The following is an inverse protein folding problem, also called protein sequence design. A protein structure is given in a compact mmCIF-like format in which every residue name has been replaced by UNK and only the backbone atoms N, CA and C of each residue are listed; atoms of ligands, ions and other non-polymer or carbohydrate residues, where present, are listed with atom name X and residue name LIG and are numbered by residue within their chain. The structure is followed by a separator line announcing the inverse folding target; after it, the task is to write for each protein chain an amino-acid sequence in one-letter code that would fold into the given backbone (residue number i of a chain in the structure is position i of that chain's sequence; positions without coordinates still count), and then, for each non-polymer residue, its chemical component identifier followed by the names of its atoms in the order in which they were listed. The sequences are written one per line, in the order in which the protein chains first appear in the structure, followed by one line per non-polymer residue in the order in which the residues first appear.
data_IF_568180044517
#
_entry.id   IF_568180044517
#
_cell.length_a   1.000
_cell.length_b   1.000
_cell.length_c   1.000
_cell.angle_alpha   90.00
_cell.angle_beta   90.00
_cell.angle_gamma   90.00
#
_symmetry.space_group_name_H-M   'P 1'
#
loop_
_entity.id
_entity.type
_entity.pdbx_description
1 polymer ?
#
# COMPACT_ATOMS: atom_id res chain seq x y z
N UNK A 1 32.77 4.37 20.38
CA UNK A 1 32.02 3.91 19.30
C UNK A 1 30.51 4.52 19.05
N UNK A 2 30.31 5.34 18.08
CA UNK A 2 29.06 6.00 17.87
C UNK A 2 27.88 4.88 17.94
N UNK A 3 27.18 5.15 18.88
CA UNK A 3 25.74 4.04 18.73
C UNK A 3 25.03 4.22 17.33
N UNK A 4 24.97 3.37 16.69
CA UNK A 4 24.19 3.22 15.31
C UNK A 4 22.67 3.42 15.32
N UNK A 5 22.50 4.57 14.61
CA UNK A 5 21.26 4.71 14.75
C UNK A 5 20.13 4.12 14.09
N UNK A 6 19.78 3.07 14.34
CA UNK A 6 19.14 1.87 13.81
C UNK A 6 18.01 1.24 14.50
N UNK A 7 16.86 0.31 13.87
CA UNK A 7 16.00 -0.28 14.49
C UNK A 7 16.90 -1.46 15.16
N UNK A 8 16.10 -1.83 16.55
CA UNK A 8 14.39 -1.05 17.19
C UNK A 8 14.53 0.01 17.75
N UNK A 9 15.35 0.91 18.14
CA UNK A 9 15.83 2.24 18.74
C UNK A 9 15.07 3.43 17.76
N UNK A 10 15.20 3.02 16.30
CA UNK A 10 15.34 3.97 15.40
C UNK A 10 14.18 3.56 14.26
N UNK A 11 13.50 4.25 13.60
CA UNK A 11 12.87 4.10 12.41
C UNK A 11 12.70 5.08 11.40
N UNK A 12 12.60 4.98 10.17
CA UNK A 12 12.09 5.83 9.50
C UNK A 12 10.72 6.07 9.61
N UNK A 13 10.10 7.45 9.25
CA UNK A 13 8.93 7.79 9.40
C UNK A 13 8.31 8.53 7.69
N UNK A 14 7.36 8.20 7.45
CA UNK A 14 6.84 8.68 5.68
C UNK A 14 6.74 10.39 6.35
N UNK A 15 6.69 11.01 5.43
CA UNK A 15 6.57 12.28 5.50
C UNK A 15 5.40 12.84 6.13
N UNK A 16 4.17 12.17 5.21
CA UNK A 16 2.71 12.50 5.78
C UNK A 16 2.63 12.13 7.12
N UNK A 17 3.41 10.83 7.65
CA UNK A 17 3.63 10.98 9.14
C UNK A 17 3.92 11.74 10.18
N UNK A 18 5.33 12.09 9.56
CA UNK A 18 6.47 13.56 10.51
C UNK A 18 5.44 14.68 10.50
N UNK A 19 4.38 15.17 9.32
CA UNK A 19 3.33 16.33 9.57
C UNK A 19 2.51 16.11 10.73
N UNK A 20 1.54 15.22 10.55
CA UNK A 20 0.46 14.41 11.43
C UNK A 20 1.00 13.86 13.09
N UNK A 21 2.05 13.39 13.29
CA UNK A 21 2.49 13.55 14.52
C UNK A 21 2.85 14.66 14.90
N UNK A 22 3.26 16.21 14.12
CA UNK A 22 3.75 17.54 14.47
C UNK A 22 5.63 17.35 15.03
N UNK A 23 6.03 16.20 14.59
CA UNK A 23 7.81 15.89 14.40
C UNK A 23 8.01 16.87 13.41
N UNK A 24 7.41 17.14 12.35
CA UNK A 24 7.97 18.41 10.86
C UNK A 24 7.07 19.34 10.84
N UNK A 25 7.49 20.59 10.16
CA UNK A 25 6.02 21.54 10.55
C UNK A 25 6.27 21.67 8.90
N UNK A 26 4.85 21.40 8.68
CA UNK A 26 4.42 21.46 7.13
C UNK A 26 2.73 20.83 6.71
N UNK A 27 2.36 21.05 5.70
CA UNK A 27 0.55 21.08 5.79
C UNK A 27 0.39 20.49 4.40
N UNK A 28 -0.26 19.07 4.85
CA UNK A 28 -0.91 18.31 3.48
C UNK A 28 -1.92 18.56 2.63
N UNK A 29 -1.86 18.71 1.40
CA UNK A 29 -2.17 19.13 -0.11
C UNK A 29 -3.64 18.99 0.55
N UNK A 30 -4.78 20.30 0.29
CA UNK A 30 -6.22 20.17 0.54
C UNK A 30 -6.85 19.91 2.01
N UNK A 31 -5.59 19.92 2.82
CA UNK A 31 -5.99 19.39 4.39
C UNK A 31 -6.04 18.12 4.72
N UNK A 32 -5.83 17.27 3.70
CA UNK A 32 -5.44 15.62 3.84
C UNK A 32 -5.16 15.03 5.18
N UNK A 33 -5.79 14.36 6.04
CA UNK A 33 -5.00 13.79 7.34
C UNK A 33 -4.44 12.69 7.17
N UNK A 34 -3.48 12.24 7.60
CA UNK A 34 -2.98 10.90 8.06
C UNK A 34 -3.59 10.26 8.97
N UNK A 35 -4.37 9.04 8.85
CA UNK A 35 -4.22 8.43 9.91
C UNK A 35 -3.94 7.36 10.56
N UNK A 36 -2.84 6.34 9.44
CA UNK A 36 -1.54 5.99 9.63
C UNK A 36 -0.34 6.08 10.13
N UNK A 37 0.03 5.91 11.09
CA UNK A 37 1.60 6.37 11.90
C UNK A 37 2.58 4.95 10.64
N UNK A 38 3.10 5.81 9.89
CA UNK A 38 3.68 4.68 8.99
C UNK A 38 5.17 4.87 9.02
N UNK A 39 5.72 3.65 9.73
CA UNK A 39 6.82 3.58 9.95
C UNK A 39 7.66 2.70 8.75
N UNK A 40 8.65 2.86 9.08
CA UNK A 40 10.27 1.74 7.49
C UNK A 40 11.28 0.93 8.96
N UNK A 41 11.41 0.08 8.94
CA UNK A 41 12.69 -0.38 9.62
C UNK A 41 13.85 -0.28 8.79
N UNK A 42 14.90 0.51 9.52
CA UNK A 42 15.75 0.80 9.12
C UNK A 42 17.04 0.18 9.86
N UNK A 43 18.25 0.38 8.50
CA UNK A 43 19.20 -0.13 8.65
C UNK A 43 20.44 0.37 8.27
N UNK A 44 21.60 0.97 8.82
CA UNK A 44 22.36 1.71 7.74
C UNK A 44 22.67 0.50 5.92
N UNK A 45 22.98 -0.68 6.18
CA UNK A 45 23.13 -1.16 5.14
C UNK A 45 22.43 -1.65 3.99
N UNK A 46 21.33 -0.92 4.80
CA UNK A 46 19.52 -0.95 3.87
C UNK A 46 19.12 -2.50 3.42
N UNK A 47 18.40 -2.66 2.26
CA UNK A 47 17.67 -3.83 2.27
C UNK A 47 18.82 -4.58 1.11
N UNK A 48 18.71 -5.96 1.98
CA UNK A 48 19.22 -7.17 0.59
C UNK A 48 18.52 -7.19 -0.86
N UNK A 49 17.40 -7.06 -0.38
CA UNK A 49 16.37 -7.48 -1.64
C UNK A 49 17.03 -6.65 -3.14
N UNK A 50 16.40 -7.32 -4.02
CA UNK A 50 16.28 -6.69 -5.13
C UNK A 50 15.42 -6.48 -6.57
N UNK A 51 14.20 -6.09 -5.50
CA UNK A 51 12.65 -6.33 -6.12
C UNK A 51 12.85 -5.00 -7.36
N UNK A 52 12.81 -5.50 -8.32
CA UNK A 52 12.91 -4.93 -9.85
C UNK A 52 12.05 -3.81 -9.67
N UNK A 53 10.93 -2.95 -9.31
CA UNK A 53 10.42 -2.04 -9.34
C UNK A 53 10.64 -0.65 -8.10
N UNK A 54 11.42 -1.35 -6.79
CA UNK A 54 11.51 -1.04 -5.69
C UNK A 54 12.60 0.23 -5.19
N UNK A 55 12.39 1.55 -5.18
CA UNK A 55 13.13 2.75 -4.93
C UNK A 55 14.48 2.40 -3.75
N UNK A 56 14.37 0.97 -2.96
CA UNK A 56 14.89 0.44 -1.93
C UNK A 56 15.86 -0.28 -2.51
N UNK A 57 15.84 -0.71 -3.87
CA UNK A 57 16.69 -2.24 -4.24
C UNK A 57 18.04 -2.17 -4.13
N UNK A 58 18.42 -3.52 -3.86
CA UNK A 58 20.35 -3.43 -3.55
C UNK A 58 20.89 -2.68 -4.55
N UNK A 59 20.77 -3.35 -5.47
CA UNK A 59 21.43 -2.69 -7.00
C UNK A 59 21.41 -1.49 -7.37
N UNK A 60 20.39 -0.80 -7.00
CA UNK A 60 20.10 0.89 -7.12
C UNK A 60 21.15 1.54 -6.71
N UNK A 61 21.61 2.27 -7.83
CA UNK A 61 22.40 2.94 -7.67
C UNK A 61 22.50 3.81 -5.77
N UNK A 62 23.48 4.71 -5.77
CA UNK A 62 23.41 5.60 -4.27
C UNK A 62 23.15 4.88 -3.21
N UNK A 63 23.48 5.69 -2.01
CA UNK A 63 23.72 4.84 -0.64
C UNK A 63 22.13 4.45 -0.36
N UNK A 64 21.83 3.53 0.47
CA UNK A 64 20.59 3.76 1.33
C UNK A 64 19.80 4.68 2.00
N UNK A 65 20.89 5.91 2.35
CA UNK A 65 19.97 7.46 2.59
C UNK A 65 19.52 7.97 1.68
N UNK A 66 19.74 8.09 0.80
CA UNK A 66 19.84 8.73 -0.58
C UNK A 66 18.43 8.03 -0.94
N UNK A 67 18.29 6.91 -0.48
CA UNK A 67 17.68 6.05 -1.80
C UNK A 67 16.02 6.34 -1.05
N UNK A 68 14.78 7.02 -2.13
CA UNK A 68 13.76 7.11 -1.71
C UNK A 68 12.55 6.21 -2.13
N UNK A 69 11.50 5.80 -0.84
CA UNK A 69 10.39 5.17 -1.46
C UNK A 69 9.03 6.07 -2.10
N UNK A 70 8.31 6.04 -3.15
CA UNK A 70 7.78 7.46 -3.77
C UNK A 70 8.47 8.37 -3.70
N UNK A 71 9.65 8.47 -4.14
CA UNK A 71 9.65 9.69 -4.53
C UNK A 71 9.81 10.58 -3.17
N UNK A 72 9.64 10.34 -1.78
CA UNK A 72 9.64 11.18 -0.82
C UNK A 72 10.37 10.64 0.34
N UNK A 73 11.01 11.77 1.02
CA UNK A 73 11.77 11.74 2.15
C UNK A 73 11.12 10.62 3.03
N UNK A 74 12.09 9.79 4.13
CA UNK A 74 11.76 8.97 4.84
C UNK A 74 12.34 9.34 6.66
N UNK A 75 12.44 10.35 7.04
CA UNK A 75 12.98 10.81 8.24
C UNK A 75 13.54 10.04 8.91
N UNK A 76 14.60 10.05 9.93
CA UNK A 76 14.74 9.18 10.75
C UNK A 76 14.46 9.20 12.19
N UNK A 77 13.87 8.87 12.79
CA UNK A 77 13.54 9.65 14.49
C UNK A 77 14.16 8.26 15.57
N UNK A 78 13.43 8.52 16.54
CA UNK A 78 14.15 7.40 18.03
C UNK A 78 12.64 7.28 18.29
N UNK A 79 12.03 5.78 18.31
CA UNK A 79 11.11 5.03 18.96
C UNK A 79 10.59 5.66 19.91
N UNK A 80 11.39 6.06 20.73
CA UNK A 80 11.02 7.16 21.88
C UNK A 80 9.86 8.36 21.65
N UNK A 81 10.64 8.91 20.33
CA UNK A 81 10.18 10.26 19.94
C UNK A 81 9.02 9.52 19.27
N UNK A 82 8.76 8.63 18.94
CA UNK A 82 7.79 8.55 17.58
C UNK A 82 6.30 8.03 18.67
N UNK A 83 7.20 7.16 19.78
CA UNK A 83 5.94 7.03 20.71
C UNK A 83 5.16 7.95 21.51
N UNK A 84 6.42 9.14 21.80
CA UNK A 84 5.81 10.20 23.00
C UNK A 84 4.71 11.05 21.62
N UNK A 85 4.87 10.85 20.04
CA UNK A 85 4.52 11.93 19.56
C UNK A 85 2.94 11.11 18.90
N UNK A 86 3.15 9.81 18.92
CA UNK A 86 1.93 8.96 18.53
C UNK A 86 0.82 8.86 20.06
N UNK A 87 1.32 9.36 21.23
CA UNK A 87 0.41 8.98 22.42
C UNK A 87 0.13 10.79 22.62
N UNK A 88 0.49 11.62 21.95
CA UNK A 88 -0.23 13.14 21.61
C UNK A 88 -0.76 13.21 20.46
N UNK A 89 -0.77 12.54 19.34
CA UNK A 89 -1.46 12.71 18.26
C UNK A 89 -2.85 13.01 18.40
N UNK A 90 -3.61 13.40 17.40
CA UNK A 90 -5.10 14.06 17.40
C UNK A 90 -5.53 12.93 17.18
N UNK A 91 -6.95 12.80 17.34
CA UNK A 91 -7.56 11.70 17.21
C UNK A 91 -7.93 10.95 16.21
N UNK A 92 -7.43 11.45 15.13
CA UNK A 92 -7.81 11.06 14.27
C UNK A 92 -6.82 10.05 13.59
N UNK A 93 -5.19 9.87 14.06
CA UNK A 93 -4.44 9.05 13.98
C UNK A 93 -5.09 7.76 14.67
N UNK A 94 -5.13 6.79 13.94
CA UNK A 94 -6.03 5.55 14.11
C UNK A 94 -5.20 4.33 14.00
N UNK A 95 -3.97 3.91 14.08
CA UNK A 95 -3.20 2.85 13.43
C UNK A 95 -1.68 2.97 13.31
N UNK A 96 -0.94 1.96 14.06
CA UNK A 96 0.68 1.87 13.55
C UNK A 96 0.82 0.85 12.65
N UNK A 97 1.91 1.34 11.48
CA UNK A 97 2.18 0.18 10.43
C UNK A 97 3.53 0.12 10.35
N UNK A 98 4.01 -0.95 10.64
CA UNK A 98 5.52 -1.18 10.38
C UNK A 98 5.44 -1.77 9.17
N UNK A 99 6.77 -1.46 8.16
CA UNK A 99 7.18 -1.78 6.54
C UNK A 99 8.45 -2.54 7.16
N UNK A 100 8.53 -3.86 6.88
CA UNK A 100 9.57 -4.30 6.93
C UNK A 100 10.38 -4.70 5.64
N UNK A 101 11.88 -4.23 5.90
CA UNK A 101 12.67 -4.86 4.68
C UNK A 101 13.50 -5.93 4.43
N UNK A 102 13.95 -6.32 3.50
CA UNK A 102 14.70 -7.62 3.56
C UNK A 102 16.22 -7.34 4.51
N UNK A 103 16.19 -8.00 5.41
CA UNK A 103 17.60 -8.33 6.36
C UNK A 103 17.29 -8.95 7.32
N UNK A 104 18.09 -9.74 7.64
CA UNK A 104 18.39 -10.82 9.03
C UNK A 104 17.87 -10.73 10.17
N UNK A 105 18.14 -9.11 10.19
CA UNK A 105 17.80 -8.81 11.52
C UNK A 105 16.53 -8.45 11.64
N UNK A 106 15.39 -8.21 10.85
CA UNK A 106 14.09 -7.43 10.62
C UNK A 106 13.12 -8.29 11.53
N UNK A 107 12.80 -9.85 11.11
CA UNK A 107 11.50 -9.67 12.00
C UNK A 107 12.12 -9.50 13.69
N UNK A 108 13.00 -9.67 14.07
CA UNK A 108 13.41 -9.68 15.59
C UNK A 108 12.84 -8.36 15.95
N UNK A 109 13.56 -7.57 14.88
CA UNK A 109 13.65 -6.12 15.52
C UNK A 109 11.98 -5.73 15.51
N UNK A 110 10.95 -6.25 14.35
CA UNK A 110 10.00 -5.87 14.10
C UNK A 110 9.26 -6.10 15.07
N UNK A 111 8.97 -7.40 15.69
CA UNK A 111 8.48 -7.98 17.19
C UNK A 111 9.04 -6.84 18.07
N UNK A 112 10.43 -6.49 18.24
CA UNK A 112 10.66 -5.72 19.36
C UNK A 112 10.08 -4.32 19.26
N UNK A 113 10.00 -3.78 18.11
CA UNK A 113 9.13 -2.52 17.55
C UNK A 113 7.60 -2.65 17.97
N UNK A 114 6.65 -3.76 17.75
CA UNK A 114 5.83 -4.22 17.97
C UNK A 114 5.33 -3.97 19.75
N UNK A 115 6.25 -4.96 20.05
CA UNK A 115 6.17 -5.09 21.81
C UNK A 115 6.30 -3.44 22.53
N UNK A 116 7.31 -2.23 21.84
CA UNK A 116 7.19 -1.75 22.23
C UNK A 116 5.79 -0.79 22.29
N UNK A 117 5.74 -0.33 20.92
CA UNK A 117 4.24 0.09 20.65
C UNK A 117 2.96 -0.58 21.02
N UNK A 118 3.01 -1.65 21.23
CA UNK A 118 1.57 -2.24 21.80
C UNK A 118 1.91 -2.06 23.57
N UNK A 119 2.89 -1.74 24.09
CA UNK A 119 3.07 -1.48 25.44
C UNK A 119 3.13 -0.15 25.77
N UNK A 120 3.10 0.86 25.20
CA UNK A 120 3.37 2.18 25.36
C UNK A 120 2.37 2.97 24.72
N UNK A 121 1.49 2.15 23.71
CA UNK A 121 0.46 3.11 23.36
C UNK A 121 -1.10 2.47 23.05
N UNK A 122 -2.00 2.93 22.76
CA UNK A 122 -3.66 2.49 22.86
C UNK A 122 -3.81 1.75 21.24
N UNK A 123 -3.33 2.01 19.88
CA UNK A 123 -3.45 1.95 19.01
C UNK A 123 -2.92 0.80 18.25
N UNK A 124 -3.65 0.19 17.58
CA UNK A 124 -3.51 -1.10 16.84
C UNK A 124 -2.13 -1.31 15.77
N UNK A 125 -1.31 -1.97 16.08
CA UNK A 125 -0.24 -2.47 15.22
C UNK A 125 -0.49 -3.37 13.88
N UNK A 126 -0.03 -2.67 12.65
CA UNK A 126 0.34 -3.69 11.67
C UNK A 126 1.55 -3.89 10.96
N UNK A 127 1.89 -4.90 10.67
CA UNK A 127 2.79 -5.14 10.28
C UNK A 127 3.07 -5.47 8.61
N UNK A 128 3.72 -4.43 7.64
CA UNK A 128 3.36 -4.84 6.32
C UNK A 128 4.98 -5.39 6.18
N UNK A 129 4.56 -6.69 5.54
CA UNK A 129 5.91 -7.68 4.95
C UNK A 129 5.74 -8.64 3.80
N UNK A 130 6.78 -9.24 3.48
CA UNK A 130 7.23 -10.18 2.08
C UNK A 130 7.00 -11.62 3.38
N UNK A 131 6.41 -12.68 2.60
CA UNK A 131 7.29 -14.04 3.28
C UNK A 131 8.39 -14.37 2.80
N UNK A 132 9.04 -13.74 1.81
CA UNK A 132 10.49 -13.98 2.07
C UNK A 132 11.17 -13.39 2.79
N UNK A 133 11.10 -12.10 3.60
CA UNK A 133 11.59 -11.84 4.91
C UNK A 133 11.65 -12.64 6.08
N UNK A 134 10.93 -13.27 6.48
CA UNK A 134 10.45 -14.18 7.19
C UNK A 134 11.48 -15.52 7.13
N UNK A 135 11.74 -16.24 6.46
CA UNK A 135 13.18 -17.34 6.09
C UNK A 135 13.80 -16.89 5.27
N UNK A 136 14.97 -17.07 6.04
CA UNK A 136 16.06 -16.71 5.24
C UNK A 136 16.96 -17.83 4.77
N UNK A 137 16.44 -19.14 5.27
CA UNK A 137 17.19 -20.53 4.08
C UNK A 137 16.17 -20.40 2.96
N UNK A 138 14.95 -20.20 2.71
CA UNK A 138 13.80 -19.88 1.82
C UNK A 138 14.40 -19.48 0.67
N UNK A 139 15.33 -18.18 0.63
CA UNK A 139 15.71 -17.36 0.40
C UNK A 139 17.24 -18.21 -0.25
N UNK A 140 18.36 -18.68 0.14
CA UNK A 140 19.05 -20.00 0.07
C UNK A 140 18.41 -20.90 -1.07
N UNK A 141 17.44 -21.58 -0.95
CA UNK A 141 16.94 -22.49 -1.93
C UNK A 141 16.04 -21.60 -3.12
N UNK A 142 15.37 -20.46 -3.39
CA UNK A 142 14.71 -19.89 -4.30
C UNK A 142 15.79 -19.20 -5.22
N UNK A 143 16.39 -20.01 -5.62
CA UNK A 143 17.72 -19.79 -6.83
C UNK A 143 17.51 -18.55 -7.95
N UNK A 144 16.39 -18.75 -8.07
CA UNK A 144 16.09 -18.10 -9.24
C UNK A 144 14.70 -16.89 -9.65
N UNK A 145 13.70 -16.89 -8.20
CA UNK A 145 12.71 -15.76 -8.02
C UNK A 145 12.37 -16.05 -7.06
N UNK A 146 12.70 -14.78 -5.71
CA UNK A 146 12.25 -14.58 -4.45
C UNK A 146 10.68 -14.85 -3.70
N UNK A 147 10.47 -14.32 -4.66
CA UNK A 147 8.54 -14.75 -4.91
C UNK A 147 7.83 -15.71 -5.34
N UNK A 148 7.65 -16.60 -4.85
CA UNK A 148 6.22 -17.57 -4.99
C UNK A 148 5.02 -17.78 -4.79
N UNK A 149 4.11 -18.36 -5.70
CA UNK A 149 2.82 -17.40 -5.12
C UNK A 149 2.15 -18.60 -4.10
N UNK A 150 2.51 -19.81 -4.48
CA UNK A 150 2.55 -20.84 -3.14
C UNK A 150 2.89 -20.36 -1.64
N UNK A 151 3.93 -19.76 -1.88
CA UNK A 151 4.64 -19.14 -0.47
C UNK A 151 3.47 -18.06 -0.18
N UNK A 152 3.67 -17.40 -1.23
CA UNK A 152 2.33 -15.74 -1.02
C UNK A 152 0.56 -16.65 -0.25
N UNK A 153 0.28 -17.94 -0.63
CA UNK A 153 -1.11 -18.47 -0.69
C UNK A 153 -0.92 -18.54 0.50
N UNK A 154 0.23 -19.39 1.08
CA UNK A 154 0.50 -20.20 2.52
C UNK A 154 0.32 -19.33 3.37
N UNK A 155 1.03 -18.15 2.84
CA UNK A 155 1.29 -17.28 4.06
C UNK A 155 -0.27 -16.37 4.50
N UNK A 156 -0.94 -15.93 3.45
CA UNK A 156 -1.93 -15.49 3.50
C UNK A 156 -3.09 -16.50 4.43
N UNK A 157 -2.82 -17.71 3.82
CA UNK A 157 -3.61 -18.67 4.76
C UNK A 157 -3.24 -18.59 6.62
N UNK A 158 -2.40 -18.93 6.58
CA UNK A 158 -1.43 -18.78 8.05
C UNK A 158 -1.71 -17.19 8.68
N UNK A 159 -2.08 -16.26 7.75
CA UNK A 159 -2.40 -14.81 8.59
C UNK A 159 -3.53 -15.04 9.07
N UNK A 160 -4.73 -15.73 8.01
CA UNK A 160 -6.66 -15.61 8.20
C UNK A 160 -6.37 -16.54 9.29
N UNK A 161 -5.88 -17.65 9.59
CA UNK A 161 -5.83 -18.14 10.62
C UNK A 161 -5.40 -17.72 12.11
N UNK A 162 -4.42 -16.94 12.06
CA UNK A 162 -3.74 -16.04 13.02
C UNK A 162 -4.88 -14.94 13.72
N UNK A 163 -5.03 -14.24 12.82
CA UNK A 163 -5.44 -12.86 12.72
C UNK A 163 -7.40 -12.75 12.33
N UNK A 164 -7.71 -13.76 11.97
CA UNK A 164 -8.43 -13.85 11.00
C UNK A 164 -9.03 -13.06 10.15
N UNK A 165 -10.45 -12.83 9.16
CA UNK A 165 -10.79 -12.25 8.10
C UNK A 165 -10.67 -11.25 8.45
N UNK A 166 -10.95 -10.11 6.99
CA UNK A 166 -10.12 -8.80 7.41
C UNK A 166 -9.19 -7.87 8.26
N UNK A 167 -8.05 -8.44 8.66
CA UNK A 167 -7.36 -8.70 9.78
C UNK A 167 -5.67 -8.93 8.49
N UNK A 168 -6.45 -9.35 7.71
CA UNK A 168 -5.07 -9.69 6.34
C UNK A 168 -5.49 -9.53 5.26
N UNK A 169 -3.98 -8.28 4.52
CA UNK A 169 -4.41 -7.23 3.33
C UNK A 169 -3.22 -7.89 2.67
N UNK A 170 -3.65 -7.60 1.35
CA UNK A 170 -2.53 -8.30 -0.16
C UNK A 170 -2.63 -6.54 -0.74
N UNK A 171 -1.22 -6.30 -0.90
CA UNK A 171 -0.40 -4.77 -1.52
C UNK A 171 -0.91 -5.40 -3.40
N UNK A 172 -1.37 -4.73 -3.65
CA UNK A 172 -1.16 -5.15 -5.38
C UNK A 172 -1.27 -3.70 -6.33
N UNK A 173 -0.24 -4.26 -7.08
CA UNK A 173 0.49 -3.28 -7.50
C UNK A 173 -0.15 -3.57 -9.06
N UNK A 174 -0.66 -2.58 -9.69
CA UNK A 174 -1.43 -2.36 -11.24
C UNK A 174 0.02 -1.71 -12.51
N UNK A 175 -0.58 -2.34 -13.04
CA UNK A 175 0.75 -1.91 -13.99
C UNK A 175 1.82 -2.34 -14.39
N UNK A 176 2.20 -3.78 -14.14
CA UNK A 176 3.34 -4.87 -13.99
C UNK A 176 3.83 -6.00 -14.91
N UNK A 177 2.42 -5.57 -16.51
CA UNK A 177 2.10 -6.17 -17.31
C UNK A 177 0.82 -7.02 -17.39
N UNK A 178 0.12 -7.31 -16.23
CA UNK A 178 -1.11 -8.05 -15.99
C UNK A 178 -2.45 -7.01 -16.99
N UNK A 179 -3.34 -7.99 -17.64
CA UNK A 179 -4.64 -7.45 -17.73
C UNK A 179 -5.70 -7.28 -16.54
N UNK A 180 -6.34 -6.54 -17.39
CA UNK A 180 -7.63 -5.53 -16.28
C UNK A 180 -8.50 -7.42 -15.62
N UNK A 181 -8.49 -8.22 -16.68
CA UNK A 181 -9.54 -9.11 -16.05
C UNK A 181 -8.39 -10.32 -15.04
N UNK A 182 -6.95 -10.46 -15.52
CA UNK A 182 -6.34 -11.11 -14.28
C UNK A 182 -6.29 -10.41 -13.20
N UNK A 183 -6.14 -9.07 -13.30
CA UNK A 183 -6.43 -8.12 -11.74
C UNK A 183 -7.61 -8.50 -11.36
N UNK A 184 -8.62 -8.56 -11.74
CA UNK A 184 -9.98 -8.78 -10.96
C UNK A 184 -10.52 -10.12 -10.93
N UNK A 185 -9.92 -10.70 -11.21
CA UNK A 185 -9.53 -12.30 -10.78
C UNK A 185 -8.78 -12.89 -9.53
N UNK A 186 -7.91 -12.04 -9.51
CA UNK A 186 -6.80 -12.02 -8.73
C UNK A 186 -7.42 -11.28 -6.81
N UNK A 187 -8.47 -10.17 -7.30
CA UNK A 187 -8.78 -9.38 -6.30
C UNK A 187 -10.27 -9.67 -5.50
N UNK A 188 -10.50 -10.49 -6.65
CA UNK A 188 -12.21 -11.79 -6.21
C UNK A 188 -11.20 -12.38 -5.75
N UNK A 189 -11.22 -13.38 -6.07
CA UNK A 189 -9.91 -15.14 -5.26
C UNK A 189 -9.42 -14.05 -3.78
N UNK A 190 -9.04 -13.15 -3.86
CA UNK A 190 -8.60 -12.52 -2.38
C UNK A 190 -9.36 -12.27 -1.69
N UNK A 191 -10.49 -11.33 -2.05
CA UNK A 191 -11.86 -11.12 -1.07
C UNK A 191 -12.78 -12.61 -0.75
N UNK A 192 -12.83 -13.84 -1.67
CA UNK A 192 -13.45 -14.38 -1.18
C UNK A 192 -12.67 -15.53 -0.38
N UNK A 193 -11.01 -15.62 -0.29
CA UNK A 193 -10.45 -16.18 0.76
C UNK A 193 -10.45 -15.21 2.38
N UNK A 194 -11.21 -13.68 2.50
CA UNK A 194 -11.14 -12.84 3.31
C UNK A 194 -10.08 -12.16 3.68
N UNK A 195 -9.50 -11.95 2.78
CA UNK A 195 -8.07 -11.09 2.47
C UNK A 195 -8.39 -9.73 2.05
N UNK A 196 -8.10 -8.51 2.68
CA UNK A 196 -8.24 -7.00 2.02
C UNK A 196 -7.62 -6.81 0.50
N UNK A 197 -8.10 -6.40 -0.30
CA UNK A 197 -7.36 -5.63 -1.51
C UNK A 197 -6.90 -3.96 -1.74
N UNK A 198 -5.77 -4.07 -1.52
CA UNK A 198 -5.12 -2.63 -0.98
C UNK A 198 -4.42 -2.26 -2.85
N UNK A 199 -4.82 -1.27 -3.62
CA UNK A 199 -4.09 -0.89 -4.61
C UNK A 199 -3.51 -0.36 -4.82
N UNK A 200 -2.25 -0.68 -5.47
CA UNK A 200 -1.14 0.95 -5.92
C UNK A 200 -0.99 0.86 -7.03
N UNK A 201 -1.00 2.10 -8.28
CA UNK A 201 -0.30 2.04 -9.05
C UNK A 201 1.15 1.87 -9.34
N UNK A 202 1.57 1.14 -10.21
CA UNK A 202 2.89 1.11 -10.34
C UNK A 202 3.90 2.52 -10.80
N UNK A 203 4.91 3.01 -10.27
CA UNK A 203 5.76 4.07 -10.19
C UNK A 203 7.05 3.64 -10.63
N UNK A 204 7.42 4.06 -11.96
CA UNK A 204 9.39 3.65 -11.94
C UNK A 204 9.82 4.38 -10.87
N UNK A 205 10.61 3.46 -10.70
CA UNK A 205 11.71 4.12 -9.79
C UNK A 205 12.71 4.34 -10.44
N UNK A 206 13.90 5.37 -11.17
CA UNK A 206 15.10 5.68 -11.68
C UNK A 206 16.14 5.11 -10.97
N UNK A 207 16.95 4.11 -12.13
CA UNK A 207 18.00 3.29 -11.38
C UNK A 207 17.15 1.81 -11.04
N UNK A 208 16.14 1.66 -11.16
CA UNK A 208 15.70 -0.17 -10.70
C UNK A 208 15.06 -0.45 -12.03
N UNK A 209 15.74 -2.09 -12.30
CA UNK A 209 15.24 -2.49 -13.02
C UNK A 209 14.15 -2.27 -14.04
N UNK A 210 12.82 -1.59 -13.65
CA UNK A 210 11.99 -1.87 -14.12
C UNK A 210 11.97 0.02 -14.16
N UNK A 211 12.81 0.96 -14.01
CA UNK A 211 12.89 2.34 -13.72
C UNK A 211 12.66 2.87 -15.45
N UNK A 212 12.67 2.12 -16.44
CA UNK A 212 12.19 2.77 -17.49
C UNK A 212 10.56 2.41 -17.98
N UNK A 213 10.24 1.36 -17.33
CA UNK A 213 8.64 1.14 -17.66
C UNK A 213 7.53 2.16 -17.16
N UNK A 214 6.84 2.42 -18.11
CA UNK A 214 5.71 3.48 -18.58
C UNK A 214 4.74 3.04 -17.38
N UNK A 215 4.10 3.77 -16.37
CA UNK A 215 3.04 3.49 -15.36
C UNK A 215 1.54 3.22 -16.35
N UNK A 216 1.03 2.45 -15.80
CA UNK A 216 -0.10 2.66 -16.39
C UNK A 216 -1.46 3.47 -16.40
N UNK A 217 -1.99 3.23 -17.96
CA UNK A 217 -2.62 4.29 -18.01
C UNK A 217 -3.50 4.36 -17.26
N UNK A 218 -3.90 6.00 -16.82
CA UNK A 218 -4.90 6.19 -15.66
C UNK A 218 -6.28 5.86 -15.82
N UNK A 219 -7.19 5.51 -16.79
CA UNK A 219 -7.73 5.13 -17.40
C UNK A 219 -8.33 3.49 -16.57
N UNK A 220 -6.85 2.80 -16.98
CA UNK A 220 -7.28 1.62 -16.58
C UNK A 220 -7.01 0.97 -15.11
N UNK A 221 -6.21 2.31 -14.45
CA UNK A 221 -6.15 2.16 -12.63
C UNK A 221 -7.44 2.19 -12.51
N UNK A 222 -8.39 3.39 -12.90
CA UNK A 222 -9.82 3.64 -12.84
C UNK A 222 -10.48 2.19 -12.75
N UNK A 223 -10.70 2.04 -13.89
CA UNK A 223 -11.34 0.75 -13.72
C UNK A 223 -11.30 -0.42 -13.08
N UNK A 224 -9.53 -0.80 -12.90
CA UNK A 224 -9.68 -1.67 -11.71
C UNK A 224 -10.08 -1.19 -10.28
N UNK A 225 -9.82 -0.23 -9.90
CA UNK A 225 -10.34 0.55 -8.55
C UNK A 225 -11.88 0.52 -8.08
N UNK A 226 -12.71 0.76 -9.32
CA UNK A 226 -14.37 0.50 -9.28
C UNK A 226 -14.87 -1.20 -9.85
N UNK A 227 -13.79 -1.79 -9.77
CA UNK A 227 -14.31 -3.00 -10.35
C UNK A 227 -13.76 -3.98 -9.02
N UNK A 228 -13.00 -2.82 -8.16
CA UNK A 228 -12.65 -3.72 -6.83
C UNK A 228 -13.82 -3.32 -5.97
N UNK A 229 -14.13 -2.05 -6.09
CA UNK A 229 -14.84 -1.39 -5.08
C UNK A 229 -16.24 -2.22 -5.36
N UNK A 230 -16.90 -2.85 -6.72
CA UNK A 230 -17.77 -3.32 -6.51
C UNK A 230 -17.88 -4.85 -6.41
N UNK A 231 -16.65 -5.42 -5.78
CA UNK A 231 -16.37 -6.66 -5.59
C UNK A 231 -16.59 -6.80 -4.63
N UNK A 232 -15.83 -6.11 -3.46
CA UNK A 232 -16.13 -5.90 -2.27
C UNK A 232 -17.01 -5.42 -1.34
N UNK A 233 -18.09 -4.85 -1.94
CA UNK A 233 -19.46 -4.68 -1.99
C UNK A 233 -20.38 -5.15 -2.58
N UNK A 234 -20.17 -6.68 -2.89
CA UNK A 234 -21.27 -7.73 -3.72
C UNK A 234 -21.98 -7.50 -4.61
N UNK A 235 -21.63 -6.16 -5.12
CA UNK A 235 -22.50 -5.45 -6.03
C UNK A 235 -22.11 -6.16 -7.63
N UNK A 236 -20.87 -6.84 -7.91
CA UNK A 236 -20.78 -7.61 -9.22
C UNK A 236 -19.42 -8.45 -8.57
N UNK A 237 -19.25 -9.30 -9.40
CA UNK A 237 -18.31 -10.45 -9.95
C UNK A 237 -17.69 -10.39 -11.06
N UNK A 238 -16.46 -11.16 -11.44
CA UNK A 238 -15.50 -11.18 -12.41
C UNK A 238 -16.53 -12.15 -13.72
N UNK A 239 -17.42 -12.73 -12.84
CA UNK A 239 -18.39 -13.76 -13.59
C UNK A 239 -19.73 -13.01 -14.50
N UNK A 240 -19.98 -11.77 -13.75
CA UNK A 240 -20.84 -10.75 -14.44
C UNK A 240 -20.37 -9.86 -14.92
N UNK A 241 -18.78 -9.51 -15.70
CA UNK A 241 -18.23 -8.22 -15.64
C UNK A 241 -17.60 -9.40 -17.58
N UNK A 242 -18.05 -8.38 -18.12
CA UNK A 242 -17.38 -8.60 -19.98
C UNK A 242 -16.01 -7.84 -20.02
N UNK A 243 -15.08 -8.46 -20.57
CA UNK A 243 -13.50 -8.43 -21.08
C UNK A 243 -13.72 -8.25 -22.49
N UNK A 244 -12.99 -7.27 -23.12
CA UNK A 244 -12.31 -7.63 -24.01
C UNK A 244 -11.07 -8.47 -24.60
N UNK A 245 -11.07 -8.68 -26.28
CA UNK A 245 -9.55 -9.49 -26.35
C UNK A 245 -8.38 -9.38 -25.63
N UNK A 246 -8.20 -8.16 -25.07
CA UNK A 246 -6.88 -7.25 -24.47
C UNK A 246 -7.14 -7.86 -23.09
N UNK A 247 -8.33 -8.20 -22.55
CA UNK A 247 -8.69 -8.26 -21.32
C UNK A 247 -9.09 -6.77 -20.45
N UNK A 248 -9.08 -5.84 -21.26
CA UNK A 248 -9.96 -4.95 -20.46
C UNK A 248 -11.41 -4.25 -20.55
N UNK A 249 -11.43 -4.24 -19.17
CA UNK A 249 -13.49 -4.30 -19.08
C UNK A 249 -13.77 -3.10 -19.74
N UNK A 250 -14.99 -3.85 -20.01
CA UNK A 250 -16.15 -3.30 -21.32
C UNK A 250 -17.22 -3.02 -20.06
N UNK A 251 -17.61 -3.75 -19.57
CA UNK A 251 -19.03 -4.15 -18.66
C UNK A 251 -18.89 -4.60 -16.85
N UNK A 252 -19.28 -4.00 -16.60
CA UNK A 252 -19.04 -4.26 -14.92
C UNK A 252 -20.35 -5.68 -14.07
N UNK A 253 -21.35 -5.40 -14.93
CA UNK A 253 -22.39 -6.02 -14.80
C UNK A 253 -23.47 -5.44 -13.60
N UNK A 254 -23.30 -4.33 -14.20
CA UNK A 254 -24.43 -3.23 -13.28
C UNK A 254 -25.17 -2.53 -14.04
N UNK A 255 -26.35 -1.97 -13.40
CA UNK A 255 -27.06 -1.19 -13.81
C UNK A 255 -26.80 -0.13 -14.24
N UNK A 256 -27.37 1.34 -15.14
CA UNK A 256 -26.18 2.34 -15.18
C UNK A 256 -26.86 2.76 -14.48
N UNK A 257 -28.22 3.32 -13.26
CA UNK A 257 -28.40 4.14 -12.18
C UNK A 257 -27.48 3.41 -10.93
N UNK A 258 -27.40 2.50 -10.83
CA UNK A 258 -26.60 1.74 -9.73
C UNK A 258 -24.83 2.15 -10.45
N UNK A 259 -24.68 2.32 -11.18
CA UNK A 259 -23.06 2.71 -11.50
C UNK A 259 -22.73 4.11 -11.51
N UNK A 260 -23.52 5.11 -11.98
CA UNK A 260 -24.25 6.62 -11.98
C UNK A 260 -23.42 6.66 -10.08
N UNK A 261 -24.60 6.17 -9.11
CA UNK A 261 -24.93 6.01 -7.58
C UNK A 261 -23.33 5.92 -7.33
N UNK A 262 -22.95 4.64 -7.86
CA UNK A 262 -21.20 4.40 -7.59
C UNK A 262 -20.06 5.29 -7.64
N UNK A 263 -19.79 5.43 -8.97
CA UNK A 263 -19.20 6.44 -9.34
C UNK A 263 -19.02 8.22 -8.40
N UNK A 264 -20.65 8.44 -8.46
CA UNK A 264 -20.92 9.92 -7.91
C UNK A 264 -20.51 9.94 -6.71
N UNK A 265 -20.19 8.53 -5.81
CA UNK A 265 -20.28 9.21 -4.68
C UNK A 265 -18.48 8.68 -4.06
N UNK A 266 -17.95 8.82 -4.82
CA UNK A 266 -16.24 9.09 -5.03
C UNK A 266 -15.49 7.91 -4.34
N UNK A 267 -15.87 7.12 -3.68
CA UNK A 267 -15.65 5.92 -2.77
C UNK A 267 -14.65 4.95 -3.24
N UNK A 268 -14.94 4.37 -4.38
CA UNK A 268 -14.44 3.50 -5.12
C UNK A 268 -13.01 4.36 -5.91
N UNK A 269 -12.29 5.29 -5.39
CA UNK A 269 -11.69 6.03 -5.99
C UNK A 269 -10.40 6.62 -4.61
N UNK A 270 -11.07 6.10 -3.11
CA UNK A 270 -10.32 6.43 -2.33
C UNK A 270 -9.12 5.98 -2.14
N UNK A 271 -8.35 6.17 -1.08
CA UNK A 271 -7.24 5.14 -1.15
C UNK A 271 -8.08 3.85 -0.20
N UNK A 272 -7.57 2.91 -0.18
CA UNK A 272 -8.36 1.74 0.79
C UNK A 272 -6.76 1.29 1.34
N UNK A 273 -7.77 0.66 3.06
CA UNK A 273 -6.55 0.61 3.69
C UNK A 273 -7.06 -0.72 4.79
N UNK A 274 -6.21 -0.83 5.81
CA UNK A 274 -7.20 -1.76 7.00
C UNK A 274 -7.98 -0.81 7.71
N UNK A 275 -9.13 -1.71 7.64
CA UNK A 275 -10.23 -1.22 8.26
C UNK A 275 -9.92 -1.29 10.07
N UNK A 276 -11.30 -0.52 10.56
CA UNK A 276 -11.09 -0.80 12.45
C UNK A 276 -11.89 -2.11 12.78
N UNK A 277 -12.98 -1.86 13.67
CA UNK A 277 -13.71 -2.71 14.00
C UNK A 277 -15.31 -2.04 13.45
N UNK A 278 -14.99 -0.93 13.02
CA UNK A 278 -16.65 -0.32 12.30
C UNK A 278 -16.36 -0.21 10.79
N UNK A 279 -15.71 -1.29 10.63
CA UNK A 279 -15.21 -0.36 8.81
C UNK A 279 -15.05 0.45 8.32
N UNK A 280 -14.19 1.57 9.20
CA UNK A 280 -13.54 2.79 8.53
C UNK A 280 -12.12 2.07 8.52
N UNK A 281 -11.75 2.73 7.20
CA UNK A 281 -10.50 3.04 7.21
C UNK A 281 -9.72 3.81 7.63
N UNK A 282 -8.31 2.57 8.18
CA UNK A 282 -7.50 3.74 9.35
C UNK A 282 -6.27 3.49 8.99
N UNK A 283 -6.08 3.48 7.72
CA UNK A 283 -4.76 3.48 6.80
C UNK A 283 -4.86 4.24 5.61
N UNK A 284 -5.07 5.42 5.39
CA UNK A 284 -5.74 5.97 4.34
C UNK A 284 -4.40 6.71 3.41
N UNK A 285 -3.10 6.75 4.23
CA UNK A 285 -1.84 6.57 3.67
C UNK A 285 -1.85 8.04 2.13
N UNK A 286 -2.56 9.35 3.01
CA UNK A 286 -2.45 10.29 1.97
C UNK A 286 -1.27 10.44 1.07
N UNK A 287 -1.29 10.78 -0.33
CA UNK A 287 -0.14 10.67 -1.70
C UNK A 287 1.07 9.85 -1.36
N UNK A 288 0.67 8.73 -0.58
CA UNK A 288 1.45 7.54 -0.65
C UNK A 288 1.56 6.84 -1.31
N UNK A 289 0.91 6.95 -2.54
CA UNK A 289 1.16 6.54 -4.23
C UNK A 289 1.10 7.01 -5.16
N UNK A 290 0.98 8.54 -4.92
CA UNK A 290 1.40 9.40 -5.83
C UNK A 290 1.80 10.83 -5.30
N UNK A 291 2.22 11.69 -5.86
CA UNK A 291 2.48 13.38 -5.55
C UNK A 291 0.94 14.07 -5.76
N UNK A 292 0.02 15.09 -4.76
CA UNK A 292 -0.47 15.75 -5.36
C UNK A 292 -0.84 15.88 -6.52
N UNK A 293 -1.79 15.83 -7.52
CA UNK A 293 -1.45 16.05 -9.32
C UNK A 293 -3.56 16.42 -9.39
N UNK A 294 -3.72 16.84 -11.06
CA UNK A 294 -5.13 16.65 -11.46
C UNK A 294 -5.57 15.37 -11.71
N UNK A 295 -4.32 14.24 -12.01
CA UNK A 295 -4.39 13.26 -12.17
C UNK A 295 -4.02 12.47 -10.44
N UNK A 296 -5.09 12.05 -9.98
CA UNK A 296 -5.24 11.53 -8.77
C UNK A 296 -5.24 10.22 -8.83
N UNK A 297 -4.44 9.54 -8.54
CA UNK A 297 -4.13 8.03 -8.69
C UNK A 297 -5.20 7.19 -7.80
N UNK A 298 -4.71 7.70 -5.87
CA UNK A 298 -5.79 7.19 -5.04
C UNK A 298 -5.73 8.71 -4.09
N UNK A 299 -7.24 8.97 -4.08
CA UNK A 299 -7.99 10.24 -3.21
C UNK A 299 -7.48 9.91 -2.18
N UNK A 300 -7.01 10.74 -1.08
CA UNK A 300 -6.86 10.56 0.39
C UNK A 300 -8.11 11.24 1.39
N UNK A 301 -9.21 11.74 -0.17
CA UNK A 301 -10.31 12.24 0.60
C UNK A 301 -11.31 12.30 -0.30
N UNK A 302 -12.71 12.48 0.16
CA UNK A 302 -13.55 11.91 -0.96
C UNK A 302 -13.32 13.34 -2.18
N UNK A 303 -13.59 13.04 -3.12
CA UNK A 303 -13.06 13.57 -4.52
C UNK A 303 -14.73 14.71 -4.58
N UNK A 304 -14.34 15.82 -4.90
CA UNK A 304 -15.30 16.80 -5.04
C UNK A 304 -15.89 16.62 -6.77
N UNK A 305 -17.07 17.50 -7.41
CA UNK A 305 -17.83 17.42 -8.22
C UNK A 305 -16.57 17.41 -9.52
N UNK A 306 -15.49 18.23 -9.36
CA UNK A 306 -14.86 18.15 -10.89
C UNK A 306 -14.35 17.44 -11.09
N UNK A 307 -13.54 16.76 -9.98
CA UNK A 307 -12.61 15.17 -9.70
C UNK A 307 -13.38 14.32 -10.44
N UNK A 308 -14.75 13.93 -9.82
CA UNK A 308 -15.76 12.76 -10.38
C UNK A 308 -15.73 13.14 -11.71
N UNK A 309 -15.73 14.84 -12.37
CA UNK A 309 -16.54 14.57 -13.68
C UNK A 309 -15.02 15.03 -14.31
N UNK A 310 -13.87 14.29 -13.87
CA UNK A 310 -12.61 13.84 -14.52
C UNK A 310 -12.23 12.81 -14.92
N UNK A 311 -12.98 12.23 -13.59
CA UNK A 311 -12.93 10.14 -13.55
C UNK A 311 -13.56 9.78 -14.74
N UNK A 312 -15.23 10.43 -14.59
CA UNK A 312 -16.36 9.66 -15.68
C UNK A 312 -15.77 9.84 -16.78
N UNK A 313 -15.64 11.01 -17.54
CA UNK A 313 -14.62 11.52 -18.71
C UNK A 313 -13.40 10.65 -18.75
N UNK A 314 -13.05 10.05 -18.28
CA UNK A 314 -11.86 8.99 -18.35
C UNK A 314 -11.61 7.43 -18.28
N UNK A 315 -12.54 7.36 -17.44
CA UNK A 315 -12.97 5.60 -17.06
C UNK A 315 -13.44 4.92 -18.42
N UNK A 316 -14.30 5.51 -19.11
CA UNK A 316 -14.71 4.33 -20.21
C UNK A 316 -13.75 4.52 -21.40
N UNK A 317 -12.81 5.51 -21.06
CA UNK A 317 -11.32 5.18 -22.50
C UNK A 317 -11.06 4.04 -22.23
N UNK A 318 -11.06 3.01 -23.25
CA UNK A 318 -10.09 1.73 -23.35
C UNK A 318 -8.84 2.04 -24.30
N UNK A 319 -7.48 1.82 -23.61
CA UNK A 319 -6.12 1.81 -24.46
C UNK A 319 -6.37 1.04 -26.09
N UNK A 320 -6.10 1.85 -26.80
CA UNK A 320 -5.80 1.19 -28.17
C UNK A 320 -5.28 -0.28 -28.53
#
# INVERSE_FOLDING_TARGET
MTEKKQSPDYAKISHATAISLGLMHNRMYRGAVNRCVNLLVHYPEGCSANCAYCGLAKKRPGTYGEKSFIHVEWPLFSMLEIIDAINRAPGYVKRTCISMITNGKCAKHTLSMTEQLTGATKRPVSILTSPTILDPDFLHQAKRCAHQWDTYWQFMEDGLRVFGPNNVGAHLMVGMGESEKEMVNLMDRLWQMGVDNHLFSFFAEEGSSLGNMPQPPWPTYLRIQLARYLIENEISSPGQMAFNEKGSIVDYGVSPERMETVIHSGIPFMTTGCLDDKGEVTCNRPFGNCLPDVQQWNYPYQPNREEISLILKNISKIAA
#
